data_IF_347670781888
#
_entry.id   IF_347670781888
#
_cell.length_a   1.000
_cell.length_b   1.000
_cell.length_c   1.000
_cell.angle_alpha   90.00
_cell.angle_beta   90.00
_cell.angle_gamma   90.00
#
_symmetry.space_group_name_H-M   'P 1'
#
loop_
_entity.id
_entity.type
_entity.pdbx_description
1 polymer ?
#
# COMPACT_ATOMS: atom_id res chain seq x y z
N UNK A 1 19.39 -16.73 3.14
CA UNK A 1 18.44 -15.76 2.16
C UNK A 1 17.65 -16.06 3.27
N UNK A 2 17.57 -14.78 3.53
CA UNK A 2 16.44 -13.93 4.49
C UNK A 2 15.07 -14.36 3.87
N UNK A 3 14.47 -15.27 4.35
CA UNK A 3 12.97 -15.55 4.11
C UNK A 3 11.69 -14.84 4.45
N UNK A 4 11.88 -13.69 5.93
CA UNK A 4 11.47 -12.43 5.78
C UNK A 4 12.03 -11.39 5.99
N UNK A 5 11.98 -10.04 5.38
CA UNK A 5 12.62 -9.02 5.62
C UNK A 5 11.93 -7.51 6.58
N UNK A 6 11.97 -7.52 7.69
CA UNK A 6 11.86 -7.20 8.41
C UNK A 6 12.83 -5.35 8.70
N UNK A 7 12.46 -3.96 8.86
CA UNK A 7 13.11 -3.01 9.08
C UNK A 7 13.68 -3.57 10.75
N UNK A 8 15.00 -2.70 10.61
CA UNK A 8 15.99 -3.05 12.00
C UNK A 8 16.11 -1.84 12.50
N UNK A 9 14.93 -0.75 12.64
CA UNK A 9 14.76 0.44 12.97
C UNK A 9 13.75 0.34 13.99
N UNK A 10 13.71 0.82 15.16
CA UNK A 10 12.48 1.54 15.96
C UNK A 10 12.31 2.25 15.47
N UNK A 11 10.34 2.71 15.89
CA UNK A 11 10.04 3.73 15.21
C UNK A 11 10.25 4.71 16.02
N UNK A 12 10.42 6.42 15.77
CA UNK A 12 10.33 7.79 17.00
C UNK A 12 9.16 7.92 16.85
N UNK A 13 8.70 8.67 18.03
CA UNK A 13 7.43 9.23 18.71
C UNK A 13 6.48 9.84 17.67
N UNK A 14 7.58 10.76 17.03
CA UNK A 14 7.06 12.08 16.12
C UNK A 14 6.81 11.39 15.14
N UNK A 15 7.70 9.77 14.55
CA UNK A 15 7.02 8.73 13.14
C UNK A 15 5.70 7.83 13.78
N UNK A 16 5.28 7.74 15.26
CA UNK A 16 4.29 7.27 14.95
C UNK A 16 3.33 7.58 15.48
N UNK A 17 3.19 8.98 16.24
CA UNK A 17 2.07 10.20 16.15
C UNK A 17 1.57 10.43 14.63
N UNK A 18 2.58 10.85 13.73
CA UNK A 18 2.67 11.15 12.24
C UNK A 18 1.00 9.87 11.38
N UNK A 19 2.11 8.38 11.48
CA UNK A 19 1.47 7.22 11.06
C UNK A 19 0.00 7.35 11.42
N UNK A 20 -0.12 7.67 12.57
CA UNK A 20 -1.09 7.59 13.37
C UNK A 20 -2.13 8.57 13.03
N UNK A 21 -2.01 9.99 13.25
CA UNK A 21 -2.79 10.45 12.75
C UNK A 21 -2.97 10.34 10.95
N UNK A 22 -2.71 9.92 10.41
CA UNK A 22 -2.99 9.85 9.24
C UNK A 22 -3.16 8.93 8.87
N UNK A 23 -3.77 7.57 9.88
CA UNK A 23 -4.27 6.69 9.41
C UNK A 23 -6.28 7.34 9.90
N UNK A 24 -6.13 8.27 10.63
CA UNK A 24 -7.47 8.94 11.22
C UNK A 24 -7.85 8.04 12.41
N UNK A 25 -6.81 7.50 13.19
CA UNK A 25 -6.92 7.03 14.34
C UNK A 25 -6.66 7.93 15.77
N UNK A 26 -7.45 7.32 16.76
CA UNK A 26 -7.28 8.21 18.26
C UNK A 26 -6.19 7.06 19.07
N UNK A 27 -5.92 7.49 19.63
CA UNK A 27 -4.70 7.23 20.74
C UNK A 27 -5.51 5.69 21.28
N UNK A 28 -6.14 6.21 22.01
CA UNK A 28 -6.88 4.92 22.04
C UNK A 28 -7.08 3.62 21.23
N UNK A 29 -8.00 3.65 20.10
CA UNK A 29 -8.04 2.43 19.51
C UNK A 29 -6.73 2.28 19.00
N UNK A 30 -5.53 2.76 18.19
CA UNK A 30 -4.00 2.69 17.92
C UNK A 30 -3.75 1.30 19.14
N UNK A 31 -3.72 2.07 20.27
CA UNK A 31 -3.70 1.08 21.69
C UNK A 31 -4.27 -0.11 21.11
N UNK A 32 -5.33 -0.60 21.39
CA UNK A 32 -6.78 -1.44 21.54
C UNK A 32 -5.59 -2.06 20.25
N UNK A 33 -5.38 -1.35 18.94
CA UNK A 33 -4.71 -2.36 17.66
C UNK A 33 -3.43 -2.98 18.01
N UNK A 34 -3.04 -2.63 19.07
CA UNK A 34 -1.22 -3.22 19.72
C UNK A 34 -1.32 -3.91 20.84
N UNK A 35 -2.93 -3.92 21.24
CA UNK A 35 -3.03 -5.02 22.53
C UNK A 35 -2.59 -4.17 23.90
N UNK A 36 -2.67 -2.87 23.76
CA UNK A 36 -2.25 -1.45 25.17
C UNK A 36 -3.43 -1.21 25.33
N UNK A 37 -3.39 -1.03 26.69
CA UNK A 37 -4.19 0.32 27.37
C UNK A 37 -3.72 1.36 26.85
N UNK A 38 -4.83 2.83 26.88
CA UNK A 38 -4.41 4.34 26.42
C UNK A 38 -3.15 4.55 27.24
N UNK A 39 -2.91 4.46 28.35
CA UNK A 39 -1.61 4.82 29.19
C UNK A 39 -0.26 4.27 28.85
N UNK A 40 -0.13 3.23 28.90
CA UNK A 40 0.89 2.55 28.08
C UNK A 40 1.59 3.30 26.90
N UNK A 41 0.28 3.55 25.67
CA UNK A 41 0.16 3.54 24.76
C UNK A 41 0.96 5.05 24.52
N UNK A 42 0.04 5.95 25.06
CA UNK A 42 0.59 7.58 25.03
C UNK A 42 2.17 7.88 25.39
N UNK A 43 2.73 7.10 26.50
CA UNK A 43 3.68 6.79 26.86
C UNK A 43 4.74 6.48 25.40
N UNK A 44 4.54 5.56 24.85
CA UNK A 44 4.90 5.95 23.51
C UNK A 44 4.94 6.59 22.37
N UNK A 45 4.42 7.64 22.59
CA UNK A 45 3.96 8.42 21.96
C UNK A 45 5.03 9.89 22.60
N UNK A 46 5.51 9.88 23.91
CA UNK A 46 5.75 10.77 24.53
C UNK A 46 7.16 10.88 24.55
N UNK A 47 7.99 9.57 24.76
CA UNK A 47 9.22 9.42 24.65
C UNK A 47 10.45 9.55 23.84
N UNK A 48 11.06 10.98 23.94
CA UNK A 48 12.08 10.98 23.03
C UNK A 48 13.03 11.10 23.08
N UNK A 49 13.47 10.72 24.24
CA UNK A 49 15.01 10.86 24.80
C UNK A 49 15.78 10.06 24.37
N UNK A 50 17.09 9.60 23.42
CA UNK A 50 18.44 9.16 23.79
C UNK A 50 18.24 7.79 24.26
N UNK A 51 18.08 6.64 23.21
CA UNK A 51 17.98 5.63 23.36
C UNK A 51 19.33 5.05 24.26
N UNK A 52 19.08 4.16 25.44
CA UNK A 52 19.76 3.18 25.72
C UNK A 52 19.12 1.68 25.35
N UNK A 53 19.98 0.96 25.01
CA UNK A 53 19.83 -0.47 24.26
C UNK A 53 18.69 -0.93 25.02
N UNK A 54 17.71 -1.82 23.59
CA UNK A 54 16.42 -2.90 24.24
C UNK A 54 16.19 -3.27 25.28
N UNK A 55 15.06 -2.94 24.95
CA UNK A 55 13.54 -3.32 26.04
C UNK A 55 13.33 -2.27 27.10
N UNK A 56 12.95 -1.34 27.19
CA UNK A 56 12.27 0.15 27.17
C UNK A 56 10.66 -0.06 27.38
N UNK A 57 9.75 -0.43 28.41
CA UNK A 57 7.94 -0.69 28.05
C UNK A 57 7.95 0.83 27.47
N UNK A 58 8.49 1.87 27.38
CA UNK A 58 8.41 3.05 26.64
C UNK A 58 8.68 3.26 25.30
N UNK A 59 9.21 2.30 24.77
CA UNK A 59 9.36 2.08 23.17
C UNK A 59 8.65 1.10 22.40
N UNK A 60 8.61 1.52 21.17
CA UNK A 60 7.88 0.33 20.39
C UNK A 60 9.43 -0.64 20.03
N UNK A 61 8.61 -2.15 20.28
CA UNK A 61 9.80 -3.16 19.53
C UNK A 61 9.79 -3.05 18.05
N UNK A 62 11.04 -4.23 17.79
CA UNK A 62 11.06 -4.12 15.97
C UNK A 62 9.51 -4.44 15.57
N UNK A 63 9.10 -5.50 16.09
CA UNK A 63 7.87 -6.40 15.86
C UNK A 63 6.67 -5.21 15.64
N UNK A 64 6.33 -4.55 16.52
CA UNK A 64 5.84 -3.03 16.80
C UNK A 64 5.98 -2.50 15.34
N UNK A 65 6.81 -2.02 16.03
CA UNK A 65 7.33 -0.97 14.63
C UNK A 65 7.22 -1.38 12.90
N UNK A 66 7.16 -2.86 12.82
CA UNK A 66 7.09 -3.10 11.26
C UNK A 66 5.76 -3.42 11.20
N UNK A 67 5.05 -3.66 12.46
CA UNK A 67 3.35 -3.79 11.87
C UNK A 67 2.58 -2.60 12.01
N UNK A 68 3.24 -1.59 12.38
CA UNK A 68 2.78 -0.20 12.53
C UNK A 68 2.88 0.40 11.14
N UNK A 69 4.00 0.36 10.56
CA UNK A 69 4.16 0.50 8.82
C UNK A 69 3.32 0.00 7.98
N UNK A 70 3.79 -1.83 8.94
CA UNK A 70 2.57 -2.66 7.49
C UNK A 70 0.82 -2.02 7.24
N UNK A 71 0.30 -1.46 8.38
CA UNK A 71 -0.94 -1.20 8.56
C UNK A 71 -1.31 0.06 8.32
N UNK A 72 -0.29 1.05 8.45
CA UNK A 72 -0.44 2.09 7.42
C UNK A 72 0.37 2.64 6.12
N UNK A 73 0.33 1.16 5.55
CA UNK A 73 0.84 0.79 4.27
C UNK A 73 2.54 1.77 3.56
N UNK A 74 3.43 1.83 5.11
CA UNK A 74 4.46 2.49 5.11
C UNK A 74 5.72 1.40 4.97
N UNK A 75 5.19 0.18 5.55
CA UNK A 75 6.19 -0.62 5.57
C UNK A 75 7.05 -1.08 4.21
N UNK A 76 8.49 -0.98 3.75
CA UNK A 76 9.02 -0.94 2.74
C UNK A 76 9.50 -2.53 1.68
N UNK A 77 9.10 -3.25 2.53
CA UNK A 77 8.83 -4.03 1.97
C UNK A 77 7.60 -5.28 1.93
N UNK A 78 6.68 -4.73 2.15
CA UNK A 78 5.36 -5.21 2.57
C UNK A 78 4.44 -4.34 2.57
N UNK A 79 3.19 -5.18 2.22
CA UNK A 79 1.85 -4.21 2.11
C UNK A 79 0.64 -5.33 2.19
N UNK A 80 -0.14 -4.87 2.93
CA UNK A 80 -1.82 -5.27 2.68
C UNK A 80 -2.38 -5.06 1.15
N UNK A 81 -2.86 -6.22 1.02
CA UNK A 81 -3.65 -6.49 -0.31
C UNK A 81 -4.82 -5.80 0.07
N UNK A 82 -5.81 -5.69 0.79
CA UNK A 82 -6.83 -5.05 1.30
C UNK A 82 -6.50 -3.79 2.26
N UNK A 83 -7.60 -2.50 2.12
CA UNK A 83 -7.29 -1.60 3.43
C UNK A 83 -7.45 -1.96 4.52
N UNK A 84 -6.56 -1.71 5.48
CA UNK A 84 -6.66 -2.19 7.10
C UNK A 84 -7.96 -1.36 7.10
N UNK A 85 -8.23 -2.29 8.14
CA UNK A 85 -9.69 -1.88 9.56
C UNK A 85 -9.35 -2.63 10.70
N UNK A 86 -9.59 -1.99 11.72
CA UNK A 86 -9.53 -2.32 13.47
C UNK A 86 -10.37 -3.92 13.33
N UNK A 87 -11.21 -4.12 12.98
CA UNK A 87 -11.74 -5.21 13.22
C UNK A 87 -11.16 -6.55 12.57
N UNK A 88 -10.54 -6.29 12.12
CA UNK A 88 -9.49 -7.37 10.95
C UNK A 88 -8.10 -7.85 12.49
N UNK A 89 -7.61 -6.94 12.78
CA UNK A 89 -6.66 -7.54 13.70
C UNK A 89 -7.21 -8.93 14.98
N UNK A 90 -6.68 -9.85 15.22
CA UNK A 90 -6.91 -10.57 16.02
C UNK A 90 -6.29 -10.03 17.41
N UNK A 91 -7.73 -10.11 18.24
CA UNK A 91 -7.29 -9.86 19.87
C UNK A 91 -6.29 -10.96 20.77
N UNK A 92 -7.37 -11.98 19.78
CA UNK A 92 -6.98 -13.41 21.14
C UNK A 92 -5.47 -13.30 21.25
N UNK A 93 -4.92 -13.88 22.50
CA UNK A 93 -3.62 -13.92 22.47
C UNK A 93 -2.86 -15.68 22.15
N UNK A 94 -1.98 -15.32 21.93
CA UNK A 94 -1.39 -16.74 21.09
C UNK A 94 -1.39 -17.60 21.82
N UNK A 95 -1.36 -18.78 21.96
CA UNK A 95 -0.71 -19.81 22.51
C UNK A 95 0.64 -20.14 22.22
N UNK A 96 1.82 -20.99 23.19
CA UNK A 96 2.86 -21.02 23.01
C UNK A 96 3.19 -21.65 21.74
N UNK A 97 2.08 -23.03 21.37
CA UNK A 97 2.35 -23.25 20.43
C UNK A 97 1.83 -22.83 19.12
N UNK A 98 1.10 -21.71 18.96
CA UNK A 98 0.78 -20.95 17.88
C UNK A 98 1.77 -20.25 17.73
N UNK A 99 2.70 -19.76 18.39
CA UNK A 99 3.97 -19.11 18.30
C UNK A 99 5.03 -19.74 17.72
N UNK A 100 5.30 -21.07 17.76
CA UNK A 100 6.07 -22.34 17.31
C UNK A 100 5.72 -22.06 16.14
N UNK A 101 4.39 -22.37 15.73
CA UNK A 101 3.53 -22.97 14.40
C UNK A 101 3.97 -21.37 13.44
N UNK A 102 3.92 -20.09 13.79
CA UNK A 102 4.30 -19.10 12.80
C UNK A 102 6.14 -19.46 12.58
N UNK A 103 6.80 -19.68 13.21
CA UNK A 103 7.86 -19.45 13.40
C UNK A 103 8.21 -20.78 12.44
N UNK A 104 8.02 -22.27 12.56
CA UNK A 104 8.09 -23.06 11.17
C UNK A 104 7.29 -22.93 9.99
N UNK A 105 5.95 -22.25 9.62
CA UNK A 105 5.46 -22.18 8.94
C UNK A 105 6.22 -20.43 8.09
N UNK A 106 7.35 -19.80 8.76
CA UNK A 106 7.91 -18.86 8.31
C UNK A 106 9.17 -19.93 7.77
N UNK A 107 9.43 -20.56 8.02
CA UNK A 107 10.85 -21.57 7.89
C UNK A 107 11.93 -21.39 8.69
N UNK A 108 11.59 -20.35 9.86
CA UNK A 108 12.98 -19.96 10.11
C UNK A 108 13.33 -20.90 11.31
N UNK A 109 14.73 -20.52 11.86
CA UNK A 109 15.23 -21.06 13.50
C UNK A 109 14.41 -20.22 14.38
N UNK A 110 14.53 -20.54 15.49
CA UNK A 110 14.32 -19.46 16.75
C UNK A 110 15.39 -18.74 17.20
N UNK A 111 17.02 -18.80 16.84
CA UNK A 111 17.61 -17.65 16.42
C UNK A 111 17.27 -16.91 15.14
N UNK A 112 17.45 -16.84 14.01
CA UNK A 112 16.84 -16.25 13.32
C UNK A 112 15.61 -15.32 13.62
N UNK A 113 14.61 -15.75 14.05
CA UNK A 113 13.23 -15.33 14.87
C UNK A 113 13.56 -14.32 15.54
N UNK A 114 14.37 -14.86 16.61
CA UNK A 114 14.70 -13.65 17.49
C UNK A 114 15.23 -12.06 16.96
N UNK A 115 16.76 -12.60 16.09
CA UNK A 115 17.48 -11.74 15.59
C UNK A 115 16.32 -10.72 14.65
N UNK A 116 15.62 -11.54 13.55
CA UNK A 116 14.38 -10.85 13.13
C UNK A 116 13.18 -10.21 13.91
N UNK A 117 13.18 -10.25 15.40
CA UNK A 117 12.17 -9.42 15.53
C UNK A 117 12.33 -8.53 16.45
N UNK A 118 13.79 -8.77 17.03
CA UNK A 118 14.86 -7.80 18.18
C UNK A 118 15.03 -8.63 19.53
N UNK A 119 14.52 -10.08 19.66
CA UNK A 119 15.09 -10.58 20.66
C UNK A 119 16.05 -11.47 20.90
N UNK A 120 16.57 -11.53 21.90
CA UNK A 120 17.44 -12.78 22.18
C UNK A 120 16.82 -14.15 22.32
N UNK A 121 17.29 -15.06 21.79
CA UNK A 121 17.17 -16.61 21.91
C UNK A 121 16.44 -16.76 23.04
N UNK A 122 16.87 -16.30 24.05
CA UNK A 122 16.20 -16.84 25.64
C UNK A 122 14.65 -16.60 25.92
N UNK A 123 15.31 -15.26 25.04
CA UNK A 123 13.78 -14.33 25.56
C UNK A 123 12.60 -15.10 24.07
N UNK A 124 12.81 -15.10 23.16
CA UNK A 124 12.03 -15.97 21.85
C UNK A 124 11.93 -17.22 22.18
N UNK A 125 12.43 -18.14 23.08
CA UNK A 125 12.58 -19.52 23.25
C UNK A 125 11.03 -19.36 24.33
N UNK A 126 11.20 -18.74 25.70
CA UNK A 126 10.31 -18.29 26.26
C UNK A 126 8.44 -18.16 25.69
N UNK A 127 9.07 -17.39 24.64
CA UNK A 127 7.32 -17.57 23.97
C UNK A 127 7.13 -18.61 23.45
N UNK A 128 7.76 -19.85 23.04
CA UNK A 128 7.66 -20.91 22.51
C UNK A 128 7.38 -22.31 23.98
N UNK A 129 7.34 -21.85 25.13
CA UNK A 129 7.39 -22.70 25.81
C UNK A 129 5.86 -22.34 26.39
N UNK A 130 5.02 -23.44 26.96
CA UNK A 130 3.81 -23.41 28.14
C UNK A 130 3.97 -22.89 28.97
N UNK A 131 4.59 -21.66 29.44
CA UNK A 131 4.48 -21.53 30.96
C UNK A 131 3.62 -20.25 31.61
N UNK A 132 3.18 -20.86 32.04
CA UNK A 132 1.74 -19.91 32.88
C UNK A 132 2.35 -18.53 33.39
N UNK A 133 3.95 -18.42 33.64
CA UNK A 133 4.62 -16.90 33.69
C UNK A 133 5.63 -16.40 32.39
N UNK A 134 5.54 -17.38 31.30
CA UNK A 134 6.09 -16.92 30.36
C UNK A 134 6.27 -15.22 29.34
N UNK A 135 7.04 -14.81 29.28
CA UNK A 135 6.49 -14.04 28.35
C UNK A 135 6.17 -13.51 27.15
N UNK A 136 4.78 -13.25 27.07
CA UNK A 136 3.65 -13.64 25.74
C UNK A 136 4.73 -12.87 24.50
N UNK A 137 4.05 -13.43 23.38
CA UNK A 137 4.14 -12.45 22.45
C UNK A 137 3.03 -11.02 22.47
N UNK A 138 3.21 -10.32 21.72
CA UNK A 138 2.26 -9.05 21.66
C UNK A 138 1.63 -8.94 20.63
N UNK A 139 0.27 -8.27 20.96
CA UNK A 139 -0.94 -8.59 19.96
C UNK A 139 -0.52 -8.26 18.34
N UNK A 140 0.16 -6.80 18.47
CA UNK A 140 0.92 -6.27 16.95
C UNK A 140 1.76 -7.24 16.34
N UNK A 141 2.79 -7.48 17.70
CA UNK A 141 3.68 -8.73 16.91
C UNK A 141 3.51 -10.23 16.26
N UNK A 142 2.29 -10.75 16.93
CA UNK A 142 1.22 -11.63 16.81
C UNK A 142 0.46 -11.78 15.34
N UNK A 143 -0.12 -10.29 15.21
CA UNK A 143 -0.76 -10.09 14.19
C UNK A 143 0.30 -10.05 12.90
N UNK A 144 1.39 -9.26 12.64
CA UNK A 144 2.43 -9.52 11.59
C UNK A 144 2.66 -10.46 11.45
N UNK A 145 3.40 -11.44 12.55
CA UNK A 145 3.68 -12.93 12.50
C UNK A 145 2.84 -13.86 11.69
N UNK A 146 1.29 -13.49 12.02
CA UNK A 146 0.07 -14.24 11.06
C UNK A 146 0.05 -13.63 9.59
N UNK A 147 0.37 -12.55 9.56
CA UNK A 147 0.23 -11.79 8.15
C UNK A 147 1.05 -12.42 7.47
N UNK A 148 2.52 -11.85 7.56
CA UNK A 148 3.91 -12.82 7.15
C UNK A 148 4.08 -14.09 6.67
N UNK A 149 3.62 -15.21 7.74
CA UNK A 149 3.29 -16.46 7.46
C UNK A 149 2.34 -16.92 6.45
N UNK A 150 1.22 -16.10 5.94
CA UNK A 150 0.14 -16.12 4.95
C UNK A 150 -1.06 -16.99 5.90
N UNK A 151 -1.00 -17.25 7.53
CA UNK A 151 -2.00 -17.71 8.72
C UNK A 151 -3.08 -16.92 8.98
N UNK A 152 -3.24 -15.46 8.42
CA UNK A 152 -4.02 -14.68 8.81
C UNK A 152 -5.21 -14.68 8.46
N UNK A 153 -6.64 -14.82 8.95
CA UNK A 153 -7.46 -15.26 8.68
C UNK A 153 -8.34 -13.89 7.54
N UNK A 154 -7.94 -12.67 7.71
CA UNK A 154 -8.52 -11.31 7.43
C UNK A 154 -8.24 -10.59 7.04
N UNK A 155 -6.38 -10.89 6.99
CA UNK A 155 -5.38 -9.99 6.43
C UNK A 155 -4.51 -10.69 5.85
N UNK A 156 -3.90 -10.19 4.48
CA UNK A 156 -2.75 -11.16 3.54
C UNK A 156 -2.09 -9.89 3.03
N UNK A 157 -1.12 -10.40 2.89
CA UNK A 157 0.64 -9.25 2.46
C UNK A 157 1.02 -9.75 1.03
N UNK A 158 1.30 -8.56 -0.08
CA UNK A 158 2.32 -8.92 -0.71
C UNK A 158 3.32 -8.24 -0.15
N UNK A 159 4.86 -8.87 -1.14
CA UNK A 159 5.87 -8.06 -1.03
C UNK A 159 5.52 -6.87 -2.05
N UNK A 160 6.15 -5.73 -1.79
CA UNK A 160 6.02 -4.73 -2.48
C UNK A 160 7.47 -5.30 -3.68
N UNK A 161 7.34 -5.31 -4.78
CA UNK A 161 8.26 -5.69 -5.90
C UNK A 161 9.53 -4.78 -5.20
N UNK A 162 10.63 -5.64 -5.01
CA UNK A 162 11.97 -4.72 -4.50
C UNK A 162 12.16 -3.54 -5.93
N UNK A 163 12.73 -2.52 -5.41
CA UNK A 163 13.35 -2.05 -6.15
C UNK A 163 14.68 -2.88 -6.03
N UNK A 164 14.67 -3.78 -7.07
CA UNK A 164 15.42 -4.33 -8.12
C UNK A 164 17.09 -3.91 -7.99
N UNK A 165 18.70 -4.50 -7.41
CA UNK A 165 19.32 -3.88 -7.53
C UNK A 165 19.51 -2.81 -9.15
N UNK A 166 20.19 -1.84 -8.83
CA UNK A 166 19.62 -0.36 -9.64
C UNK A 166 20.26 -0.80 -11.47
N UNK A 167 20.70 -1.85 -11.40
CA UNK A 167 20.82 -2.54 -12.80
C UNK A 167 19.50 -3.25 -12.93
N UNK A 168 18.98 -4.23 -12.82
CA UNK A 168 18.29 -5.05 -12.62
C UNK A 168 16.74 -3.74 -12.66
N UNK A 169 16.61 -2.75 -11.88
CA UNK A 169 15.66 -1.73 -12.08
C UNK A 169 15.82 -1.15 -13.42
N UNK A 170 17.12 -0.33 -14.08
CA UNK A 170 17.14 -0.01 -14.95
C UNK A 170 16.74 -0.63 -16.37
N UNK A 171 17.14 -2.56 -16.45
CA UNK A 171 16.73 -3.27 -16.82
C UNK A 171 14.67 -2.87 -17.62
N UNK A 172 14.71 -3.29 -16.00
CA UNK A 172 13.17 -3.47 -15.95
C UNK A 172 12.00 -2.11 -16.30
N UNK A 173 12.80 -1.11 -15.56
CA UNK A 173 12.35 0.47 -15.87
C UNK A 173 12.43 0.36 -17.13
N UNK A 174 13.53 0.18 -18.33
CA UNK A 174 13.61 0.11 -19.63
C UNK A 174 12.09 -0.51 -20.08
N UNK A 175 11.83 -1.80 -19.42
CA UNK A 175 10.83 -2.64 -20.23
C UNK A 175 9.21 -2.08 -19.90
N UNK A 176 9.63 -1.83 -18.60
CA UNK A 176 8.02 -1.20 -18.54
C UNK A 176 7.80 0.55 -18.69
N UNK A 177 8.82 1.24 -19.64
CA UNK A 177 8.75 2.50 -19.80
C UNK A 177 8.82 2.17 -21.12
N UNK A 178 9.40 1.05 -21.87
CA UNK A 178 8.95 0.56 -23.70
C UNK A 178 7.53 -0.16 -23.72
N UNK A 179 6.87 -0.13 -22.63
CA UNK A 179 5.76 -1.09 -22.79
C UNK A 179 5.08 0.31 -22.10
N UNK A 180 5.32 1.03 -21.10
CA UNK A 180 3.90 2.08 -20.90
C UNK A 180 4.19 3.29 -22.34
N UNK A 181 5.34 3.33 -22.90
CA UNK A 181 5.46 4.11 -24.32
C UNK A 181 4.89 3.45 -25.38
N UNK A 182 4.38 2.55 -25.30
CA UNK A 182 3.99 1.78 -26.10
C UNK A 182 2.45 1.85 -25.98
N UNK A 183 1.74 1.13 -24.63
CA UNK A 183 0.61 1.75 -24.35
C UNK A 183 -0.06 3.26 -23.87
N UNK A 184 0.98 4.16 -23.69
CA UNK A 184 0.85 5.55 -23.77
C UNK A 184 0.96 6.38 -24.47
N UNK A 185 2.27 5.66 -25.81
CA UNK A 185 2.31 6.70 -26.71
C UNK A 185 4.05 7.22 -26.31
N UNK A 186 4.60 7.04 -24.95
CA UNK A 186 5.76 7.81 -25.28
C UNK A 186 6.89 6.93 -25.69
N UNK A 187 8.19 7.83 -25.57
CA UNK A 187 9.62 7.53 -25.76
C UNK A 187 9.94 7.35 -24.16
N UNK A 188 11.15 5.97 -24.16
CA UNK A 188 11.63 5.99 -22.64
C UNK A 188 12.23 7.35 -21.82
N UNK A 189 12.87 8.34 -22.80
CA UNK A 189 13.53 9.23 -22.53
C UNK A 189 12.52 10.52 -21.90
N UNK A 190 11.01 10.47 -22.24
CA UNK A 190 10.18 11.12 -20.93
C UNK A 190 9.22 10.38 -19.90
N UNK A 191 9.93 9.39 -19.74
CA UNK A 191 9.06 8.85 -18.64
C UNK A 191 10.23 8.83 -17.32
N UNK A 192 11.78 8.75 -18.35
CA UNK A 192 13.23 9.29 -16.83
C UNK A 192 12.88 10.46 -16.33
N UNK A 193 11.84 11.42 -16.75
CA UNK A 193 11.51 12.93 -16.30
C UNK A 193 10.26 13.34 -15.69
N UNK A 194 9.86 12.37 -14.30
CA UNK A 194 9.16 12.13 -13.63
C UNK A 194 9.65 12.00 -11.91
N UNK A 195 9.16 13.64 -10.99
CA UNK A 195 9.44 13.15 -9.62
C UNK A 195 8.61 13.68 -8.79
N UNK A 196 8.44 13.45 -7.69
CA UNK A 196 7.32 12.75 -6.24
C UNK A 196 7.11 14.20 -5.28
N UNK A 197 6.53 13.67 -4.56
CA UNK A 197 5.55 15.07 -3.51
C UNK A 197 6.53 15.82 -2.56
N UNK A 198 8.15 14.87 -2.51
CA UNK A 198 8.77 15.72 -1.80
C UNK A 198 9.59 17.05 -1.99
N UNK A 199 9.67 17.46 -3.29
CA UNK A 199 9.97 18.62 -4.13
C UNK A 199 11.28 18.61 -4.64
N UNK A 200 12.13 17.55 -4.94
CA UNK A 200 13.34 17.48 -5.84
C UNK A 200 12.85 17.74 -7.30
N UNK A 201 14.04 18.28 -7.73
CA UNK A 201 12.95 19.54 -9.17
C UNK A 201 12.52 18.53 -10.26
N UNK A 202 10.96 18.78 -10.52
CA UNK A 202 10.15 18.75 -11.83
C UNK A 202 10.44 20.01 -12.80
N UNK A 203 11.35 20.60 -12.52
CA UNK A 203 11.49 22.26 -12.90
C UNK A 203 11.28 21.97 -15.01
N UNK A 204 10.32 22.38 -15.02
CA UNK A 204 9.94 23.31 -15.93
C UNK A 204 10.34 22.78 -17.63
N UNK A 205 9.72 21.88 -18.22
CA UNK A 205 9.45 21.76 -19.86
C UNK A 205 8.14 21.02 -20.14
N UNK A 206 8.20 21.68 -21.35
CA UNK A 206 6.92 21.51 -22.22
C UNK A 206 6.60 19.64 -22.48
N UNK A 207 5.36 19.28 -21.56
CA UNK A 207 5.18 18.05 -22.36
C UNK A 207 3.95 18.49 -23.38
N UNK A 208 4.06 17.62 -24.68
CA UNK A 208 3.29 17.31 -25.59
C UNK A 208 2.32 16.65 -24.69
N UNK A 209 1.12 17.27 -23.51
CA UNK A 209 1.05 16.44 -22.18
C UNK A 209 0.10 15.12 -22.31
N UNK A 210 0.46 13.81 -21.60
CA UNK A 210 -0.41 12.91 -21.05
C UNK A 210 -1.45 13.87 -20.60
N UNK A 211 -2.87 13.53 -20.60
CA UNK A 211 -3.50 14.06 -20.52
C UNK A 211 -3.96 13.30 -18.80
N UNK A 212 -4.85 14.23 -17.62
CA UNK A 212 -5.03 13.75 -16.29
C UNK A 212 -5.69 12.32 -16.29
N UNK A 213 -6.41 11.76 -16.96
CA UNK A 213 -6.38 10.18 -16.59
C UNK A 213 -5.36 9.36 -17.13
N UNK A 214 -4.62 9.59 -18.07
CA UNK A 214 -3.32 9.05 -18.36
C UNK A 214 -2.40 9.10 -17.44
N UNK A 215 -2.18 9.98 -16.49
CA UNK A 215 -1.47 10.37 -15.78
C UNK A 215 -1.71 9.67 -14.85
N UNK A 216 -3.10 9.97 -14.04
CA UNK A 216 -3.60 9.51 -12.63
C UNK A 216 -3.25 7.64 -13.17
N UNK A 217 -3.31 7.26 -14.36
CA UNK A 217 -3.34 5.63 -14.65
C UNK A 217 -1.44 5.27 -14.49
N UNK A 218 -0.91 6.64 -14.98
CA UNK A 218 1.00 6.24 -14.63
C UNK A 218 1.14 5.90 -13.46
N UNK A 219 0.47 7.10 -12.65
CA UNK A 219 0.58 7.56 -10.97
C UNK A 219 -0.03 6.09 -10.35
N UNK A 220 -1.04 5.25 -10.67
CA UNK A 220 -1.27 4.11 -10.02
C UNK A 220 -0.55 3.09 -10.17
N UNK A 221 -0.17 2.69 -11.37
CA UNK A 221 0.62 1.68 -11.87
C UNK A 221 2.35 1.59 -11.10
N UNK A 222 2.55 3.26 -10.84
CA UNK A 222 4.22 3.43 -10.42
C UNK A 222 3.70 3.55 -8.11
N UNK A 223 2.51 3.23 -8.27
CA UNK A 223 2.27 3.17 -7.00
C UNK A 223 2.57 4.69 -6.05
N UNK A 224 1.97 5.77 -6.69
CA UNK A 224 2.02 6.60 -6.34
C UNK A 224 1.18 8.46 -6.38
N UNK A 225 -0.33 7.23 -7.27
CA UNK A 225 -1.37 8.14 -6.68
C UNK A 225 -1.75 8.83 -5.32
N UNK A 226 -2.40 9.87 -5.65
CA UNK A 226 -2.76 10.53 -4.30
C UNK A 226 -3.55 9.61 -3.02
N UNK A 227 -4.91 9.12 -3.88
CA UNK A 227 -6.34 8.97 -3.52
C UNK A 227 -6.20 6.95 -3.66
N UNK A 228 -5.53 6.91 -4.13
CA UNK A 228 -5.45 4.98 -4.59
C UNK A 228 -4.09 4.25 -4.67
N UNK A 229 -4.27 3.13 -5.31
CA UNK A 229 -3.27 1.93 -5.12
C UNK A 229 -3.89 0.61 -5.71
N UNK A 230 -2.95 -0.04 -6.81
CA UNK A 230 -3.33 -1.23 -6.99
C UNK A 230 -3.30 -2.11 -5.68
N UNK A 231 -3.90 -2.86 -5.42
CA UNK A 231 -3.94 -4.35 -4.67
C UNK A 231 -2.54 -5.18 -4.98
N UNK A 232 -2.58 -5.61 -6.01
CA UNK A 232 -1.13 -6.25 -6.24
C UNK A 232 -0.32 -5.49 -7.23
N UNK A 233 0.71 -5.62 -7.28
CA UNK A 233 1.82 -5.17 -8.46
C UNK A 233 1.49 -4.83 -9.15
N UNK A 234 1.66 -4.13 -10.29
CA UNK A 234 1.53 -3.77 -11.56
C UNK A 234 2.11 -4.90 -12.31
N UNK A 235 1.21 -5.28 -13.33
CA UNK A 235 2.00 -6.45 -14.04
C UNK A 235 1.41 -5.94 -15.79
N UNK A 236 2.05 -5.69 -16.95
CA UNK A 236 1.63 -4.88 -17.89
C UNK A 236 0.59 -6.24 -18.57
N UNK A 237 0.59 -7.09 -18.38
CA UNK A 237 0.01 -8.11 -19.00
C UNK A 237 -1.48 -8.48 -18.41
N UNK A 238 -1.78 -7.46 -17.85
CA UNK A 238 -3.14 -7.00 -17.44
C UNK A 238 -3.52 -5.75 -17.67
N UNK A 239 -2.88 -4.87 -18.61
CA UNK A 239 -3.49 -3.72 -19.51
C UNK A 239 -4.53 -4.71 -20.48
N UNK A 240 -5.73 -3.85 -20.27
CA UNK A 240 -6.13 -3.96 -21.73
C UNK A 240 -6.17 -2.84 -22.67
N UNK A 241 -5.35 -3.39 -23.91
CA UNK A 241 -5.04 -3.01 -24.85
C UNK A 241 -6.25 -2.80 -25.77
N UNK A 242 -6.99 -3.47 -25.76
CA UNK A 242 -8.20 -3.15 -26.79
C UNK A 242 -9.37 -1.76 -26.43
N UNK A 243 -9.24 -1.25 -27.63
CA UNK A 243 -10.32 -0.01 -27.72
C UNK A 243 -11.94 -0.44 -27.27
N UNK A 244 -11.89 0.75 -26.22
CA UNK A 244 -13.37 0.17 -25.75
C UNK A 244 -14.35 0.45 -27.00
N UNK A 245 -15.39 -0.41 -26.99
CA UNK A 245 -16.76 0.20 -27.76
C UNK A 245 -17.39 1.03 -27.39
N UNK A 246 -18.25 1.89 -27.93
CA UNK A 246 -19.73 2.71 -27.17
C UNK A 246 -19.95 2.13 -25.56
N UNK A 247 -21.06 0.97 -26.10
CA UNK A 247 -21.52 0.00 -25.24
C UNK A 247 -20.50 -0.20 -23.67
N UNK A 248 -19.34 -0.89 -24.10
CA UNK A 248 -18.44 -0.85 -23.07
C UNK A 248 -18.03 0.71 -22.13
N UNK A 249 -18.37 1.54 -22.82
CA UNK A 249 -17.97 2.95 -21.82
C UNK A 249 -19.53 3.19 -21.09
N UNK A 250 -20.67 2.79 -22.30
CA UNK A 250 -22.27 2.57 -21.96
C UNK A 250 -22.28 1.96 -20.19
N UNK A 251 -21.97 0.80 -20.12
CA UNK A 251 -21.90 -0.09 -19.31
C UNK A 251 -21.25 0.28 -18.13
N UNK A 252 -20.41 1.62 -17.95
CA UNK A 252 -19.27 1.41 -16.93
C UNK A 252 -19.77 3.17 -16.28
N UNK A 253 -20.49 3.62 -16.95
CA UNK A 253 -21.13 5.21 -16.85
C UNK A 253 -21.67 4.66 -15.51
N UNK A 254 -22.92 4.34 -15.48
CA UNK A 254 -23.65 3.69 -13.53
C UNK A 254 -23.11 3.00 -13.36
N UNK A 255 -21.69 2.26 -12.98
CA UNK A 255 -21.00 1.88 -11.64
C UNK A 255 -19.68 2.81 -11.44
N UNK A 256 -19.37 3.70 -12.11
CA UNK A 256 -18.97 4.96 -11.65
C UNK A 256 -19.20 5.90 -10.98
N UNK A 257 -21.02 5.68 -10.53
CA UNK A 257 -21.61 6.89 -10.24
C UNK A 257 -21.24 8.02 -10.46
N UNK A 258 -20.23 8.71 -11.06
CA UNK A 258 -20.47 10.15 -12.12
C UNK A 258 -21.13 10.61 -13.02
N UNK A 259 -21.82 11.59 -13.03
CA UNK A 259 -21.97 12.42 -14.04
C UNK A 259 -21.13 12.67 -15.49
N UNK A 260 -21.84 12.60 -16.75
CA UNK A 260 -21.08 12.45 -18.10
C UNK A 260 -19.69 13.98 -17.89
N UNK A 261 -20.37 14.69 -16.95
CA UNK A 261 -19.41 16.10 -16.28
C UNK A 261 -18.54 15.81 -15.85
N UNK A 262 -18.50 15.22 -14.67
CA UNK A 262 -17.66 14.79 -13.62
C UNK A 262 -16.75 13.77 -14.00
N UNK A 263 -16.70 12.94 -15.33
CA UNK A 263 -15.93 12.01 -15.79
C UNK A 263 -15.36 12.70 -16.56
N UNK A 264 -15.65 13.89 -17.67
CA UNK A 264 -15.09 14.74 -18.43
C UNK A 264 -13.34 15.11 -17.54
N UNK A 265 -13.94 16.08 -16.27
CA UNK A 265 -13.41 16.74 -15.65
C UNK A 265 -12.12 15.69 -15.12
N UNK A 266 -12.65 14.55 -14.40
CA UNK A 266 -11.26 13.96 -14.05
C UNK A 266 -10.43 13.47 -15.24
N UNK A 267 -10.83 13.02 -16.49
CA UNK A 267 -9.87 13.03 -17.27
C UNK A 267 -9.02 14.34 -18.02
N UNK A 268 -9.71 15.34 -17.49
CA UNK A 268 -9.44 16.94 -17.94
C UNK A 268 -9.86 17.00 -19.38
N UNK A 269 -10.70 16.73 -19.53
CA UNK A 269 -11.66 16.57 -20.50
C UNK A 269 -13.04 18.31 -20.94
N UNK A 270 -12.96 18.87 -21.72
CA UNK A 270 -14.58 19.94 -21.38
C UNK A 270 -15.40 18.71 -21.84
N UNK A 271 -16.72 18.25 -21.50
CA UNK A 271 -17.86 17.62 -21.70
C UNK A 271 -18.21 17.49 -23.21
N UNK A 272 -18.15 18.50 -24.18
CA UNK A 272 -18.40 18.35 -25.10
C UNK A 272 -17.39 17.54 -25.91
N UNK A 273 -15.86 17.76 -25.33
CA UNK A 273 -14.63 17.21 -25.67
C UNK A 273 -14.72 15.48 -25.38
N UNK A 274 -15.19 15.00 -24.55
CA UNK A 274 -15.42 13.71 -23.67
C UNK A 274 -16.40 13.28 -24.55
N UNK A 275 -17.47 13.77 -24.60
CA UNK A 275 -18.80 13.14 -25.54
C UNK A 275 -18.26 12.89 -26.97
N UNK A 276 -17.52 13.41 -27.09
CA UNK A 276 -16.72 13.02 -28.64
C UNK A 276 -16.15 11.36 -28.72
N UNK A 277 -15.26 11.35 -27.67
CA UNK A 277 -14.90 9.85 -26.76
C UNK A 277 -15.60 9.22 -27.33
N UNK A 278 -16.51 9.45 -26.69
CA UNK A 278 -17.69 8.93 -25.92
C UNK A 278 -18.43 7.83 -26.85
N UNK A 279 -18.88 8.69 -28.27
CA UNK A 279 -19.77 8.29 -29.30
C UNK A 279 -18.38 7.71 -30.21
N UNK A 280 -17.20 7.85 -30.30
CA UNK A 280 -16.08 6.82 -31.13
C UNK A 280 -16.61 7.44 -32.90
N UNK A 281 -14.88 6.78 -32.98
CA UNK A 281 -14.65 7.05 -34.29
C UNK A 281 -15.27 8.50 -35.37
N UNK A 282 -15.75 9.61 -34.57
CA UNK A 282 -15.83 10.88 -35.30
C UNK A 282 -14.61 11.88 -35.44
N UNK A 283 -13.45 11.53 -36.23
CA UNK A 283 -12.44 12.10 -36.21
C UNK A 283 -11.05 12.20 -35.74
N UNK A 284 -10.93 10.90 -35.61
CA UNK A 284 -9.90 9.84 -34.80
C UNK A 284 -9.66 9.79 -33.24
N UNK A 285 -10.63 10.93 -32.69
CA UNK A 285 -10.73 11.26 -31.17
C UNK A 285 -11.18 9.90 -30.34
N UNK A 286 -10.16 8.57 -29.83
CA UNK A 286 -10.89 7.99 -29.25
C UNK A 286 -10.25 7.84 -27.59
N UNK A 287 -11.16 7.10 -26.67
CA UNK A 287 -10.47 6.82 -25.29
C UNK A 287 -8.97 5.53 -25.89
N UNK A 288 -8.06 5.76 -24.76
CA UNK A 288 -7.23 5.11 -25.34
C UNK A 288 -7.19 3.95 -24.10
N UNK A 289 -5.94 3.21 -24.14
CA UNK A 289 -5.88 2.07 -23.44
C UNK A 289 -5.60 2.42 -21.69
N UNK A 290 -4.74 3.33 -21.32
CA UNK A 290 -4.45 4.06 -20.32
C UNK A 290 -6.04 4.95 -19.47
N UNK A 291 -6.61 5.66 -20.11
CA UNK A 291 -7.92 5.94 -19.99
C UNK A 291 -8.96 4.88 -19.70
N UNK A 292 -9.03 3.85 -20.35
CA UNK A 292 -10.18 2.89 -20.13
C UNK A 292 -9.89 2.35 -19.04
N UNK A 293 -8.23 1.76 -19.07
CA UNK A 293 -8.24 0.89 -18.25
C UNK A 293 -8.02 1.36 -16.51
N UNK A 294 -8.15 3.00 -16.63
CA UNK A 294 -8.74 3.95 -15.34
C UNK A 294 -9.94 3.77 -15.38
N UNK A 295 -10.73 3.90 -16.18
CA UNK A 295 -11.95 3.64 -15.61
C UNK A 295 -13.05 2.56 -15.26
N UNK A 296 -12.18 1.28 -15.76
CA UNK A 296 -12.43 -0.10 -15.32
C UNK A 296 -12.17 -0.36 -14.30
N UNK A 297 -11.26 0.42 -13.52
CA UNK A 297 -10.91 0.24 -12.30
C UNK A 297 -11.22 1.39 -11.15
N UNK A 298 -11.70 2.39 -11.78
CA UNK A 298 -12.75 3.15 -10.72
C UNK A 298 -14.18 2.47 -10.71
N UNK A 299 -14.36 1.96 -11.71
CA UNK A 299 -15.81 1.21 -11.86
C UNK A 299 -16.00 -0.20 -11.03
N UNK A 300 -14.64 -0.82 -10.56
CA UNK A 300 -14.46 -2.06 -10.24
C UNK A 300 -14.87 -3.08 -11.22
N UNK A 301 -14.54 -2.73 -12.36
CA UNK A 301 -14.71 -3.75 -13.35
C UNK A 301 -13.76 -4.22 -13.97
N UNK A 302 -12.35 -3.84 -13.68
CA UNK A 302 -11.29 -4.26 -14.32
C UNK A 302 -11.02 -5.69 -13.67
N UNK A 303 -11.01 -6.90 -15.03
CA UNK A 303 -11.20 -8.48 -14.83
C UNK A 303 -10.32 -9.08 -13.93
N UNK A 304 -8.85 -8.43 -13.58
CA UNK A 304 -7.63 -8.54 -13.22
C UNK A 304 -6.52 -7.87 -12.13
N UNK A 305 -6.77 -6.75 -12.36
CA UNK A 305 -6.72 -5.50 -11.45
C UNK A 305 -7.23 -5.16 -10.92
N UNK A 306 -7.45 -3.98 -9.62
CA UNK A 306 -8.21 -4.00 -8.65
C UNK A 306 -6.95 -2.51 -8.14
N UNK A 307 -7.67 -1.68 -7.24
CA UNK A 307 -7.94 -0.46 -6.87
C UNK A 307 -8.10 -0.47 -5.04
N UNK A 308 -7.71 0.17 -4.52
CA UNK A 308 -8.31 0.37 -2.85
C UNK A 308 -7.78 1.96 -2.71
N UNK A 309 -7.96 2.77 -1.69
CA UNK A 309 -8.37 3.71 -1.40
C UNK A 309 -6.79 4.00 -0.42
N UNK A 310 -6.30 4.90 -0.60
CA UNK A 310 -4.93 5.42 0.41
C UNK A 310 -5.94 5.76 1.62
N UNK A 311 -5.26 5.42 2.79
CA UNK A 311 -5.76 6.03 4.18
C UNK A 311 -5.29 7.53 4.20
N UNK A 312 -4.47 7.69 3.33
CA UNK A 312 -4.03 9.80 3.07
C UNK A 312 -4.96 10.49 3.10
N UNK A 313 -5.56 10.57 4.72
CA UNK A 313 -6.60 11.76 4.68
C UNK A 313 -6.33 13.03 4.66
N UNK A 314 -6.60 13.66 3.17
CA UNK A 314 -7.29 14.92 3.26
C UNK A 314 -8.62 14.75 2.44
N UNK A 315 -10.12 14.82 2.83
CA UNK A 315 -11.18 14.56 2.31
C UNK A 315 -11.35 13.30 1.66
N UNK A 316 -11.84 12.65 3.15
CA UNK A 316 -13.02 11.55 2.31
C UNK A 316 -14.74 12.34 1.36
N UNK A 317 -13.88 12.48 0.23
CA UNK A 317 -15.01 12.57 -0.86
C UNK A 317 -15.36 11.51 -0.62
N UNK A 318 -16.02 10.46 -0.20
CA UNK A 318 -16.57 9.36 -0.84
C UNK A 318 -17.33 10.08 -2.11
N UNK A 319 -16.83 9.36 -3.70
CA UNK A 319 -17.81 9.44 -4.71
C UNK A 319 -19.23 9.49 -4.50
N UNK A 320 -19.56 8.91 -3.12
CA UNK A 320 -21.04 9.01 -2.89
C UNK A 320 -21.03 10.42 -2.08
N UNK A 321 -20.59 11.18 -2.03
CA UNK A 321 -20.89 12.30 -1.16
C UNK A 321 -20.75 13.84 -1.89
N UNK A 322 -20.51 14.00 -3.26
CA UNK A 322 -20.73 14.81 -4.27
C UNK A 322 -22.00 14.13 -5.13
N UNK A 323 -22.68 14.18 -4.26
CA UNK A 323 -23.95 14.17 -4.42
C UNK A 323 -24.95 15.16 -4.88
#
# INVERSE_FOLDING_TARGET
MDRIRLIKQILQPETIIFLRQRMGLFQEELGRIMGMTLRPWQRKEACSKELKQQYDSSTLTLGESNFLLLIADKHPNYRLTTQFKESRVISEQPTAENVKQLRVALGLTPQEMATQMGYTVSAWRSKEQASKRGIKLKQGEYNLLLVLAGMHSKMEVTTKLKEDPPELLQQQKGVIQAELGQIMSFTPSELAQIKDASGEEFTQYNFNALMPGEYSFLLLVLDKHPNYRLTMPFNATQVINERPTVENIEYLQPALGLTPQGIAELMGYTLPAWKLKEQGDKFGIKINSAEYNLLLLLAEKHPTMKIIARLDGNELVQIKDAR
#
